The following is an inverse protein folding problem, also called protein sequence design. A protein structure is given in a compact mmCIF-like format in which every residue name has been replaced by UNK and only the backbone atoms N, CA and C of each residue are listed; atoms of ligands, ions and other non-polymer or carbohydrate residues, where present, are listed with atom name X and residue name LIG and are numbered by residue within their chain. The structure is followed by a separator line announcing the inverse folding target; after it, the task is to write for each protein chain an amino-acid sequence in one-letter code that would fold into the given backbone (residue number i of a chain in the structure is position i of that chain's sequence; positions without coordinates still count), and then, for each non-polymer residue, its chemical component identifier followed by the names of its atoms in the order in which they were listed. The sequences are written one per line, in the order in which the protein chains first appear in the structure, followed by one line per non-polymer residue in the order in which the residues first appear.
data_IF_778095742246
#
_entry.id   IF_778095742246
#
_cell.length_a   1.000
_cell.length_b   1.000
_cell.length_c   1.000
_cell.angle_alpha   90.00
_cell.angle_beta   90.00
_cell.angle_gamma   90.00
#
_symmetry.space_group_name_H-M   'P 1'
#
loop_
_entity.id
_entity.type
_entity.pdbx_description
1 polymer ?
#
# COMPACT_ATOMS: atom_id res chain seq x y z
N UNK A 1 -4.06 5.33 8.77
CA UNK A 1 -4.85 4.70 8.26
C UNK A 1 -4.70 3.35 9.49
N UNK A 2 -5.79 2.71 10.07
CA UNK A 2 -5.95 1.62 10.93
C UNK A 2 -6.13 0.35 10.09
N UNK A 3 -5.97 -0.77 10.89
CA UNK A 3 -5.81 -2.40 10.23
C UNK A 3 -5.73 -3.04 11.39
N UNK A 4 -6.68 -3.90 12.71
CA UNK A 4 -6.48 -4.33 13.68
C UNK A 4 -6.07 -3.54 14.93
N UNK A 5 -5.28 -3.68 14.92
CA UNK A 5 -4.17 -2.78 16.29
C UNK A 5 -2.83 -2.48 15.09
N UNK A 6 -3.24 -2.15 13.95
CA UNK A 6 -1.59 -1.86 13.21
C UNK A 6 -2.26 -0.05 13.45
N UNK A 7 -1.00 0.33 13.11
CA UNK A 7 -1.29 1.68 12.91
C UNK A 7 0.08 2.15 11.67
N UNK A 8 -0.88 3.06 10.72
CA UNK A 8 0.03 4.01 9.82
C UNK A 8 -0.09 5.14 9.56
N UNK A 9 0.62 6.15 10.09
CA UNK A 9 1.06 7.37 9.86
C UNK A 9 0.24 7.46 8.39
N UNK A 10 -0.20 8.27 8.26
CA UNK A 10 -0.57 8.46 6.46
C UNK A 10 -0.36 10.20 6.76
N UNK A 11 1.21 10.82 6.02
CA UNK A 11 1.00 12.38 6.28
C UNK A 11 0.17 12.86 5.50
N UNK A 12 -0.09 14.66 6.22
CA UNK A 12 -1.56 15.20 5.37
C UNK A 12 -0.62 15.92 3.87
N UNK A 13 0.31 15.53 3.43
CA UNK A 13 0.55 16.61 1.97
C UNK A 13 -0.07 15.48 1.06
N UNK A 14 0.12 16.57 0.09
CA UNK A 14 -0.87 16.51 -1.03
C UNK A 14 0.07 15.36 -2.02
N UNK A 15 1.41 15.80 -1.69
CA UNK A 15 2.17 14.91 -2.33
C UNK A 15 4.06 14.26 -1.79
N UNK A 16 4.28 13.25 -2.11
CA UNK A 16 4.85 12.51 -1.22
C UNK A 16 5.71 12.21 -2.15
N UNK A 17 7.15 12.33 -1.39
CA UNK A 17 8.59 11.77 -2.39
C UNK A 17 8.44 10.06 -2.64
N UNK A 18 9.39 9.70 -3.89
CA UNK A 18 9.59 8.12 -4.15
C UNK A 18 10.08 7.98 -2.51
N UNK A 19 10.83 8.26 -1.81
CA UNK A 19 11.41 7.75 -0.62
C UNK A 19 10.48 7.43 0.06
N UNK A 20 9.59 8.39 0.58
CA UNK A 20 8.41 7.91 1.57
C UNK A 20 7.59 7.47 1.29
N UNK A 21 7.33 7.62 -0.23
CA UNK A 21 6.39 6.13 -0.49
C UNK A 21 6.81 4.91 -0.09
N UNK A 22 8.03 4.47 -0.66
CA UNK A 22 8.59 3.29 -0.84
C UNK A 22 8.66 3.02 1.55
N UNK A 23 8.73 3.99 1.84
CA UNK A 23 8.75 3.67 3.29
C UNK A 23 7.57 3.26 3.71
N UNK A 24 6.65 3.60 3.21
CA UNK A 24 4.79 3.75 3.47
C UNK A 24 4.68 2.39 3.17
N UNK A 25 5.11 1.58 1.67
CA UNK A 25 5.08 0.20 1.57
C UNK A 25 5.46 -0.24 2.21
N UNK A 26 6.70 -0.41 2.40
CA UNK A 26 7.47 -1.31 3.36
C UNK A 26 6.93 -1.85 4.46
N UNK A 27 6.57 -0.55 5.32
CA UNK A 27 5.88 -0.43 6.71
C UNK A 27 4.60 -1.41 6.69
N UNK A 28 3.97 -1.64 5.49
CA UNK A 28 2.11 -2.05 5.04
C UNK A 28 2.62 -3.51 4.77
N UNK A 29 3.94 -4.13 4.30
CA UNK A 29 4.75 -5.33 3.98
C UNK A 29 5.21 -5.99 5.47
N UNK A 30 5.16 -5.38 5.99
CA UNK A 30 5.68 -5.77 7.55
C UNK A 30 4.64 -6.14 8.41
N UNK A 31 3.41 -4.87 8.32
CA UNK A 31 2.31 -5.12 8.88
C UNK A 31 1.42 -6.25 8.37
N UNK A 32 2.16 -6.94 7.14
CA UNK A 32 0.57 -7.89 6.49
C UNK A 32 2.06 -8.98 6.63
N UNK A 33 2.94 -9.12 6.98
CA UNK A 33 4.18 -10.38 7.10
C UNK A 33 4.33 -10.89 5.79
N UNK A 34 4.15 -10.11 4.90
CA UNK A 34 4.55 -10.20 3.47
C UNK A 34 5.05 -9.66 2.59
N UNK A 35 5.29 -9.35 1.30
CA UNK A 35 5.53 -8.54 -0.06
C UNK A 35 4.05 -8.35 -0.76
N UNK A 36 4.12 -7.41 -1.39
CA UNK A 36 2.91 -6.98 -1.94
C UNK A 36 3.60 -7.15 -3.31
N UNK A 37 3.06 -7.93 -4.24
CA UNK A 37 3.15 -8.01 -5.42
C UNK A 37 3.14 -6.87 -6.51
N UNK A 38 3.71 -6.81 -7.48
CA UNK A 38 3.19 -6.01 -8.70
C UNK A 38 1.18 -6.14 -8.99
N UNK A 39 1.44 -7.24 -9.53
CA UNK A 39 0.28 -7.74 -9.93
C UNK A 39 -1.06 -7.13 -9.03
N UNK A 40 -0.56 -7.51 -7.57
CA UNK A 40 -1.58 -7.35 -6.32
C UNK A 40 -1.90 -5.77 -6.61
N UNK A 41 -0.66 -5.00 -6.32
CA UNK A 41 -0.91 -3.47 -6.31
C UNK A 41 -1.87 -3.21 -7.43
N UNK A 42 -1.61 -3.42 -8.70
CA UNK A 42 -2.56 -2.92 -9.87
C UNK A 42 -3.58 -3.45 -10.19
N UNK A 43 -4.00 -4.63 -9.07
CA UNK A 43 -5.14 -4.90 -9.02
C UNK A 43 -6.33 -4.08 -8.06
N UNK A 44 -5.43 -3.20 -7.14
CA UNK A 44 -6.17 -2.55 -6.26
C UNK A 44 -7.12 -0.99 -7.36
N UNK A 45 -6.08 -1.09 -8.61
CA UNK A 45 -6.51 0.15 -9.39
C UNK A 45 -7.33 -0.19 -10.76
N UNK A 46 -7.53 -1.81 -11.13
CA UNK A 46 -8.05 -2.12 -12.27
C UNK A 46 -9.62 -2.85 -11.39
N UNK A 47 -10.44 -2.57 -12.23
CA UNK A 47 -11.75 -3.43 -12.11
C UNK A 47 -12.13 -4.54 -11.80
N UNK A 48 -12.40 -5.38 -11.90
CA UNK A 48 -12.70 -6.60 -11.25
C UNK A 48 -13.25 -7.37 -12.73
N UNK A 49 -13.66 -6.64 -13.35
CA UNK A 49 -14.41 -6.71 -14.36
C UNK A 49 -13.63 -6.97 -15.85
N UNK A 50 -12.71 -7.01 -15.63
CA UNK A 50 -11.09 -7.37 -16.69
C UNK A 50 -9.88 -8.39 -16.50
N UNK A 51 -10.56 -9.62 -15.55
CA UNK A 51 -10.21 -10.59 -15.92
C UNK A 51 -10.73 -11.63 -16.80
N UNK A 52 -10.34 -11.54 -17.67
CA UNK A 52 -10.56 -12.87 -18.83
C UNK A 52 -9.69 -14.29 -18.47
#
# INVERSE_FOLDING_TARGET
MVYGECRLTIPSNDEYSVPQLRLMIREVEVILERKITLEEWNSLYLPKSDRS
#
